data_IF_075239613642
#
_entry.id   IF_075239613642
#
_cell.length_a   1.000
_cell.length_b   1.000
_cell.length_c   1.000
_cell.angle_alpha   90.00
_cell.angle_beta   90.00
_cell.angle_gamma   90.00
#
_symmetry.space_group_name_H-M   'P 1'
#
loop_
_entity.id
_entity.type
_entity.pdbx_description
1 polymer ?
#
# COMPACT_ATOMS: atom_id res chain seq x y z
N UNK A 1 11.60 22.92 14.39
CA UNK A 1 10.27 23.54 15.22
C UNK A 1 9.67 22.05 15.40
N UNK A 2 9.15 21.85 16.81
CA UNK A 2 8.54 20.35 17.40
C UNK A 2 7.54 20.16 16.91
N UNK A 3 6.69 18.89 16.14
CA UNK A 3 5.36 18.83 15.85
C UNK A 3 4.52 19.10 17.23
N UNK A 4 3.14 20.02 17.08
CA UNK A 4 2.35 19.85 17.88
C UNK A 4 1.93 18.38 18.53
N UNK A 5 1.40 18.22 19.33
CA UNK A 5 0.75 16.60 20.21
C UNK A 5 0.05 16.25 18.58
N UNK A 6 -1.18 17.31 19.03
CA UNK A 6 -2.37 17.32 18.02
C UNK A 6 -2.31 17.16 16.18
N UNK A 7 -0.91 17.45 16.24
CA UNK A 7 -0.41 17.03 14.47
C UNK A 7 0.42 15.96 14.53
N UNK A 8 0.80 15.31 15.48
CA UNK A 8 1.58 14.09 16.36
C UNK A 8 0.35 12.49 16.09
N UNK A 9 -0.36 12.96 16.48
CA UNK A 9 -1.99 12.41 16.61
C UNK A 9 -2.33 12.18 15.01
N UNK A 10 -2.59 13.35 14.27
CA UNK A 10 -3.10 12.98 13.19
C UNK A 10 -1.88 12.23 12.33
N UNK A 11 -0.61 12.56 12.18
CA UNK A 11 0.21 11.66 11.67
C UNK A 11 0.12 9.97 11.90
N UNK A 12 0.02 9.85 13.46
CA UNK A 12 -0.22 8.52 13.86
C UNK A 12 -1.33 7.74 13.09
N UNK A 13 -2.49 8.58 12.90
CA UNK A 13 -3.72 7.93 12.23
C UNK A 13 -3.59 7.93 10.85
N UNK A 14 -2.82 9.16 10.53
CA UNK A 14 -2.35 8.88 8.53
C UNK A 14 -1.37 6.86 8.31
N UNK A 15 -0.49 7.29 9.34
CA UNK A 15 -0.10 5.98 9.30
C UNK A 15 0.01 4.90 9.42
N UNK A 16 -1.05 4.80 10.68
CA UNK A 16 -1.80 3.33 10.88
C UNK A 16 -2.87 3.39 9.67
N UNK A 17 -3.54 4.21 8.74
CA UNK A 17 -4.58 4.07 8.04
C UNK A 17 -3.88 3.52 6.51
N UNK A 18 -2.58 4.15 6.03
CA UNK A 18 -1.65 4.21 5.03
C UNK A 18 -1.18 2.19 5.47
N UNK A 19 -0.60 1.80 6.54
CA UNK A 19 -0.50 1.01 7.07
C UNK A 19 -1.05 -0.58 6.99
N UNK A 20 -2.35 -0.27 7.06
CA UNK A 20 -4.17 -1.11 6.86
C UNK A 20 -4.16 -1.27 5.67
N UNK A 21 -4.27 -0.06 4.52
CA UNK A 21 -4.14 0.13 3.63
C UNK A 21 -3.82 -0.89 2.18
N UNK A 22 -1.68 -0.96 2.66
CA UNK A 22 -0.77 -1.19 2.26
C UNK A 22 -1.05 -2.73 2.36
N UNK A 23 -1.29 -2.88 3.81
CA UNK A 23 -1.19 -4.15 4.51
C UNK A 23 -2.57 -4.86 3.75
N UNK A 24 -4.22 -5.10 3.36
CA UNK A 24 -5.15 -5.09 2.33
C UNK A 24 -4.37 -5.32 1.00
N UNK A 25 -3.93 -3.98 0.29
CA UNK A 25 -3.70 -4.49 -0.83
C UNK A 25 -2.16 -5.07 -1.26
N UNK A 26 -1.66 -5.45 -0.64
CA UNK A 26 -0.51 -6.69 -0.59
C UNK A 26 -1.26 -8.04 -0.59
N UNK A 27 -2.51 -8.50 0.64
CA UNK A 27 -2.91 -9.35 0.50
C UNK A 27 -3.73 -9.76 -0.49
N UNK A 28 -4.37 -8.93 -1.20
CA UNK A 28 -4.99 -8.78 -1.78
C UNK A 28 -4.40 -8.83 -3.66
N UNK A 29 -3.16 -8.48 -3.61
CA UNK A 29 -2.24 -9.06 -4.74
C UNK A 29 -1.82 -10.59 -4.69
N UNK A 30 -1.57 -10.75 -3.25
CA UNK A 30 -0.70 -11.83 -2.49
C UNK A 30 -1.16 -12.98 -3.55
N UNK A 31 -3.01 -13.18 -3.33
CA UNK A 31 -3.93 -13.66 -3.48
C UNK A 31 -4.11 -14.47 -5.04
N UNK A 32 -4.73 -12.94 -6.04
CA UNK A 32 -4.57 -13.04 -6.84
C UNK A 32 -2.99 -13.72 -7.89
N UNK A 33 -1.67 -13.00 -6.86
CA UNK A 33 -0.49 -13.39 -7.86
C UNK A 33 -0.85 -15.40 -7.76
N UNK A 34 -1.31 -15.88 -6.55
CA UNK A 34 -1.64 -17.27 -6.25
C UNK A 34 -1.90 -17.71 -7.59
N UNK A 35 -3.27 -16.99 -7.41
CA UNK A 35 -4.61 -17.87 -8.46
C UNK A 35 -3.50 -17.51 -9.85
N UNK A 36 -2.95 -16.79 -10.10
CA UNK A 36 -2.34 -16.74 -11.75
C UNK A 36 -1.44 -17.84 -12.08
N UNK A 37 -0.51 -18.28 -10.76
CA UNK A 37 0.49 -19.25 -10.40
C UNK A 37 -0.26 -20.69 -10.70
N UNK A 38 -1.86 -20.60 -10.40
CA UNK A 38 -2.27 -21.77 -10.27
C UNK A 38 -2.96 -22.06 -11.35
N UNK A 39 -2.82 -20.89 -12.65
CA UNK A 39 -3.50 -21.96 -14.15
C UNK A 39 -4.27 -20.25 -14.37
N UNK A 40 -4.29 -19.27 -13.25
CA UNK A 40 -5.53 -18.46 -14.11
C UNK A 40 -4.67 -17.67 -14.94
N UNK A 41 -5.23 -17.00 -16.51
CA UNK A 41 -4.34 -16.54 -17.62
C UNK A 41 -5.39 -15.50 -18.39
N UNK A 42 -7.01 -15.57 -17.42
CA UNK A 42 -7.49 -14.56 -18.22
C UNK A 42 -7.58 -13.24 -18.42
N UNK A 43 -8.04 -12.34 -19.13
CA UNK A 43 -7.52 -11.12 -19.38
C UNK A 43 -8.09 -10.08 -17.90
N UNK A 44 -9.01 -10.67 -17.37
CA UNK A 44 -9.96 -10.06 -16.33
C UNK A 44 -9.57 -10.52 -15.29
N UNK A 45 -8.66 -11.14 -15.18
CA UNK A 45 -7.67 -11.54 -13.66
C UNK A 45 -6.36 -11.21 -13.75
N UNK A 46 -5.77 -10.87 -15.07
CA UNK A 46 -4.23 -10.11 -15.23
C UNK A 46 -4.90 -8.51 -15.15
N UNK A 47 -6.16 -7.87 -15.23
CA UNK A 47 -6.24 -6.77 -14.98
C UNK A 47 -6.60 -6.55 -13.42
N UNK A 48 -7.12 -7.60 -12.93
CA UNK A 48 -7.65 -7.30 -11.23
C UNK A 48 -6.10 -7.36 -10.14
N UNK A 49 -5.13 -8.02 -11.10
CA UNK A 49 -3.71 -8.91 -10.59
C UNK A 49 -3.09 -7.47 -10.71
N UNK A 50 -3.25 -6.80 -11.79
CA UNK A 50 -2.39 -5.03 -12.22
C UNK A 50 -2.95 -4.08 -11.41
N UNK A 51 -4.67 -4.05 -10.93
CA UNK A 51 -5.20 -3.10 -9.96
C UNK A 51 -4.45 -3.31 -8.73
N UNK A 52 -4.50 -4.73 -8.30
CA UNK A 52 -4.13 -5.35 -6.69
C UNK A 52 -2.64 -4.97 -6.39
N UNK A 53 -1.35 -4.94 -7.57
CA UNK A 53 -0.72 -4.49 -7.49
C UNK A 53 -0.27 -2.68 -7.22
N UNK A 54 -1.07 -1.69 -8.22
CA UNK A 54 -1.16 -0.88 -8.29
C UNK A 54 -1.55 -0.29 -6.87
N UNK A 55 -2.38 -1.04 -6.33
CA UNK A 55 -3.14 -0.39 -5.06
C UNK A 55 -1.41 -0.63 -4.14
N UNK A 56 -1.18 -1.63 -4.05
CA UNK A 56 0.14 -2.20 -3.31
C UNK A 56 1.42 -0.90 -3.44
N UNK A 57 1.55 -1.01 -4.43
CA UNK A 57 2.41 -0.38 -4.60
C UNK A 57 2.57 1.70 -4.58
N UNK A 58 1.20 1.65 -4.65
CA UNK A 58 0.44 3.17 -4.21
C UNK A 58 0.66 3.63 -2.62
N UNK A 59 0.13 2.68 -1.83
CA UNK A 59 -0.14 2.56 -0.50
C UNK A 59 1.39 2.36 0.40
N UNK A 60 2.39 1.31 -0.16
CA UNK A 60 3.56 1.36 0.13
C UNK A 60 4.45 2.82 -0.02
N UNK A 61 3.94 3.24 -0.93
CA UNK A 61 5.11 4.42 -1.29
C UNK A 61 4.57 5.59 -0.38
N UNK A 62 3.57 5.82 -0.02
CA UNK A 62 2.56 6.57 0.61
C UNK A 62 3.00 6.27 2.16
N UNK A 63 2.85 5.54 2.43
CA UNK A 63 2.98 5.03 4.03
C UNK A 63 4.50 5.17 4.36
N UNK A 64 5.49 4.94 3.32
CA UNK A 64 6.77 5.89 3.19
C UNK A 64 7.12 7.25 2.94
N UNK A 65 5.93 7.70 2.59
CA UNK A 65 6.04 9.31 2.48
C UNK A 65 5.81 9.57 3.83
N UNK A 66 4.79 9.18 4.65
CA UNK A 66 4.14 9.20 6.27
C UNK A 66 5.04 9.38 7.30
N UNK A 67 6.07 7.93 7.03
CA UNK A 67 7.01 7.97 8.00
C UNK A 67 8.14 8.82 7.69
N UNK A 68 8.54 9.28 6.76
CA UNK A 68 9.64 10.27 6.24
C UNK A 68 9.08 11.83 7.54
N UNK A 69 8.16 12.00 7.09
CA UNK A 69 7.25 13.39 7.60
C UNK A 69 7.52 13.68 8.83
N UNK A 70 7.10 12.46 9.67
CA UNK A 70 7.56 11.90 10.85
C UNK A 70 8.38 12.07 11.45
N UNK A 71 9.53 11.27 10.80
CA UNK A 71 11.09 11.49 11.07
C UNK A 71 11.44 12.47 11.27
N UNK A 72 10.81 13.40 10.11
CA UNK A 72 11.17 14.78 9.73
C UNK A 72 10.51 15.88 10.66
N UNK A 73 9.87 15.51 11.35
CA UNK A 73 9.28 16.59 12.04
C UNK A 73 8.23 17.52 11.62
N UNK A 74 8.09 17.18 10.31
CA UNK A 74 7.63 17.77 8.91
C UNK A 74 6.31 17.65 8.07
N UNK A 75 5.21 18.20 8.19
CA UNK A 75 4.28 17.77 7.11
C UNK A 75 4.24 18.73 5.66
N UNK A 76 5.44 19.35 5.90
CA UNK A 76 5.79 19.94 4.26
C UNK A 76 5.65 18.79 3.67
N UNK A 77 5.38 19.24 2.45
CA UNK A 77 5.47 18.39 1.12
C UNK A 77 7.32 18.35 0.80
N UNK A 78 8.02 16.36 0.81
CA UNK A 78 8.79 16.18 0.89
C UNK A 78 9.32 16.58 -0.61
N UNK A 79 10.46 16.81 -0.97
CA UNK A 79 11.05 17.04 -2.83
C UNK A 79 11.63 15.46 -2.36
N UNK A 80 11.58 14.78 -4.10
CA UNK A 80 11.19 14.16 -4.70
C UNK A 80 12.59 13.33 -4.51
N UNK A 81 13.91 14.36 -4.75
CA UNK A 81 15.22 13.56 -4.07
C UNK A 81 15.17 13.02 -2.63
N UNK A 82 14.78 13.94 -1.42
CA UNK A 82 15.12 13.81 -0.75
C UNK A 82 14.07 12.25 -0.41
N UNK A 83 12.91 12.30 0.00
CA UNK A 83 12.01 10.79 -0.44
C UNK A 83 13.08 9.93 -1.05
N UNK A 84 13.30 9.63 -2.09
CA UNK A 84 13.97 8.79 -2.58
C UNK A 84 15.50 8.54 -2.25
N UNK A 85 15.97 9.47 -1.36
CA UNK A 85 16.85 8.93 -0.47
C UNK A 85 16.95 8.61 0.86
N UNK A 86 15.36 8.94 1.42
CA UNK A 86 15.26 7.95 2.83
C UNK A 86 15.00 6.66 2.55
N UNK A 87 14.05 6.19 1.56
CA UNK A 87 13.56 4.79 0.92
C UNK A 87 14.79 4.13 0.78
N UNK A 88 15.70 4.40 0.14
CA UNK A 88 16.92 3.86 -0.12
C UNK A 88 17.81 3.85 1.26
N UNK A 89 17.72 4.38 2.05
CA UNK A 89 18.82 3.84 3.62
C UNK A 89 17.28 3.18 4.11
N UNK A 90 16.45 3.05 4.26
CA UNK A 90 14.66 2.13 4.82
C UNK A 90 15.33 0.78 3.97
N UNK A 91 15.57 0.46 3.09
CA UNK A 91 15.15 -0.92 2.18
C UNK A 91 17.44 -1.05 2.30
N UNK A 92 18.26 -0.30 2.81
CA UNK A 92 19.63 -0.92 3.29
C UNK A 92 19.59 -1.33 4.39
N UNK A 93 18.83 -0.43 5.67
CA UNK A 93 18.73 -1.41 6.69
C UNK A 93 17.79 -2.31 6.71
N UNK A 94 16.70 -2.49 6.15
CA UNK A 94 15.87 -3.77 5.95
C UNK A 94 16.71 -5.12 5.60
N UNK A 95 17.55 -5.17 4.52
CA UNK A 95 18.66 -5.25 4.00
C UNK A 95 19.90 -5.69 4.92
N UNK A 96 20.35 -5.20 5.99
CA UNK A 96 21.43 -5.45 6.65
C UNK A 96 20.78 -6.52 7.99
N UNK A 97 19.62 -6.22 8.42
CA UNK A 97 18.37 -7.19 9.03
C UNK A 97 18.68 -8.64 8.83
N UNK A 98 17.86 -8.42 7.36
CA UNK A 98 17.57 -10.25 6.94
C UNK A 98 18.76 -10.27 6.43
N UNK A 99 19.87 -10.36 5.65
CA UNK A 99 20.52 -10.78 5.51
C UNK A 99 21.79 -11.83 6.45
N UNK A 100 21.19 -11.74 8.26
CA UNK A 100 21.70 -12.06 8.79
C UNK A 100 20.55 -13.13 9.72
N UNK A 101 19.27 -12.72 9.78
CA UNK A 101 18.53 -13.62 9.65
C UNK A 101 18.06 -15.20 9.22
N UNK A 102 18.37 -16.35 9.57
CA UNK A 102 18.62 -17.47 9.62
C UNK A 102 17.35 -17.99 8.56
N UNK A 103 15.93 -17.82 8.85
CA UNK A 103 15.02 -17.91 8.34
C UNK A 103 14.78 -17.01 7.18
N UNK A 104 15.40 -15.70 6.54
CA UNK A 104 14.73 -14.99 5.88
C UNK A 104 14.90 -15.74 4.34
N UNK A 105 14.47 -15.26 3.53
CA UNK A 105 14.85 -15.73 1.92
C UNK A 105 16.22 -14.39 1.76
N UNK A 106 16.62 -13.46 2.28
CA UNK A 106 17.62 -13.20 2.01
C UNK A 106 19.01 -13.29 2.73
N UNK A 107 18.82 -14.56 4.02
CA UNK A 107 20.06 -15.10 4.60
C UNK A 107 21.35 -15.34 3.77
N UNK A 108 22.63 -14.96 4.11
CA UNK A 108 23.72 -15.53 3.37
C UNK A 108 23.95 -14.78 1.68
N UNK A 109 22.75 -13.79 1.14
CA UNK A 109 22.73 -13.43 -0.13
C UNK A 109 23.79 -12.17 0.00
N UNK A 110 24.85 -12.07 -1.16
CA UNK A 110 25.57 -11.46 -1.32
C UNK A 110 25.58 -9.62 -2.20
N UNK A 111 26.05 -9.07 -1.48
CA UNK A 111 26.13 -7.49 -1.85
C UNK A 111 25.92 -7.25 -3.31
N UNK A 112 26.78 -8.03 -4.37
CA UNK A 112 26.50 -8.31 -5.94
C UNK A 112 25.03 -8.46 -6.21
N UNK A 113 24.04 -9.51 -5.43
CA UNK A 113 23.27 -10.08 -6.05
C UNK A 113 22.47 -8.83 -5.41
N UNK A 114 22.43 -8.68 -4.45
CA UNK A 114 21.65 -7.56 -3.83
C UNK A 114 21.83 -6.30 -4.63
N UNK A 115 22.81 -5.83 -4.76
CA UNK A 115 22.96 -4.39 -5.49
C UNK A 115 22.62 -3.98 -6.80
N UNK A 116 22.65 -5.60 -7.68
CA UNK A 116 22.14 -5.45 -9.19
C UNK A 116 21.21 -4.17 -9.71
N UNK A 117 20.37 -4.42 -8.96
CA UNK A 117 18.91 -3.36 -9.41
C UNK A 117 18.77 -2.30 -8.73
N UNK A 118 19.85 -1.76 -7.75
CA UNK A 118 19.45 -1.20 -6.12
C UNK A 118 19.51 0.31 -6.93
N UNK A 119 20.68 0.79 -7.30
CA UNK A 119 19.89 2.35 -7.87
C UNK A 119 19.31 3.30 -8.24
N UNK A 120 18.79 2.26 -8.78
CA UNK A 120 17.30 3.24 -9.49
C UNK A 120 15.59 3.00 -9.01
N UNK A 121 15.68 2.44 -7.93
CA UNK A 121 15.02 1.65 -7.49
C UNK A 121 13.78 2.98 -6.58
N UNK A 122 14.06 3.93 -6.13
CA UNK A 122 13.31 4.89 -5.01
C UNK A 122 12.66 5.38 -6.28
N UNK A 123 13.56 6.09 -7.36
CA UNK A 123 13.27 6.53 -8.59
C UNK A 123 11.80 6.04 -8.92
N UNK A 124 12.41 4.83 -9.76
CA UNK A 124 11.18 3.60 -10.50
C UNK A 124 10.11 3.64 -9.44
N UNK A 125 10.45 3.43 -8.27
CA UNK A 125 8.77 3.29 -7.09
C UNK A 125 7.86 4.82 -7.29
N UNK A 126 8.48 5.73 -7.36
CA UNK A 126 8.33 6.59 -7.33
C UNK A 126 7.21 7.05 -8.73
N UNK A 127 7.71 6.73 -9.94
CA UNK A 127 7.33 6.29 -11.36
C UNK A 127 6.18 5.36 -11.29
N UNK A 128 6.38 4.14 -10.89
CA UNK A 128 5.30 2.97 -10.43
C UNK A 128 3.74 4.05 -9.58
N UNK A 129 4.36 4.26 -8.44
CA UNK A 129 3.14 5.04 -7.78
C UNK A 129 2.47 6.47 -8.53
N UNK A 130 2.68 7.08 -9.50
CA UNK A 130 2.63 7.92 -10.49
C UNK A 130 1.33 7.56 -11.38
N UNK A 131 1.87 6.42 -11.63
CA UNK A 131 1.21 5.30 -12.89
C UNK A 131 -0.09 5.18 -12.38
N UNK A 132 -0.28 4.97 -11.27
CA UNK A 132 -1.96 4.95 -10.39
C UNK A 132 -3.21 4.87 -10.59
N UNK A 133 -2.81 6.37 -11.65
CA UNK A 133 -4.17 6.90 -11.95
C UNK A 133 -4.11 6.98 -13.73
N UNK A 134 -5.20 6.37 -14.34
CA UNK A 134 -4.87 6.25 -16.02
C UNK A 134 -5.64 7.40 -16.66
N UNK A 135 -5.98 8.54 -15.88
CA UNK A 135 -6.52 9.39 -16.69
C UNK A 135 -5.85 10.13 -17.49
N UNK A 136 -4.79 9.98 -17.72
CA UNK A 136 -3.54 10.28 -18.69
C UNK A 136 -3.65 9.22 -20.40
N UNK A 137 -3.58 9.47 -20.94
CA UNK A 137 -3.22 8.48 -22.73
C UNK A 137 -1.51 8.18 -22.40
N UNK A 138 -0.88 9.55 -22.19
CA UNK A 138 0.49 8.85 -21.79
C UNK A 138 0.67 7.83 -20.34
N UNK A 139 0.14 8.35 -18.97
CA UNK A 139 0.33 6.74 -18.24
C UNK A 139 -0.05 5.69 -18.85
N UNK A 140 -1.30 5.25 -19.88
CA UNK A 140 -1.27 4.01 -20.22
C UNK A 140 -0.20 3.40 -21.58
N UNK A 141 0.71 4.70 -22.06
CA UNK A 141 1.74 4.62 -23.54
C UNK A 141 2.38 4.67 -23.19
N UNK A 142 2.92 5.29 -22.32
CA UNK A 142 4.79 5.50 -22.10
C UNK A 142 4.98 5.47 -20.84
N UNK A 143 4.63 5.27 -19.52
CA UNK A 143 5.12 5.14 -18.37
C UNK A 143 5.70 4.01 -17.94
N UNK A 144 6.41 3.43 -17.16
CA UNK A 144 7.19 2.61 -16.95
C UNK A 144 6.33 1.24 -16.51
N UNK A 145 6.28 0.46 -17.41
CA UNK A 145 5.23 -1.01 -17.21
C UNK A 145 5.74 -1.89 -15.63
N UNK A 146 4.38 -2.23 -15.48
CA UNK A 146 3.87 -2.46 -13.82
C UNK A 146 5.02 -4.13 -14.45
N UNK A 147 4.66 -4.40 -14.95
CA UNK A 147 5.42 -5.51 -14.95
C UNK A 147 7.12 -6.07 -15.09
N UNK A 148 7.44 -5.00 -15.91
CA UNK A 148 9.29 -4.90 -15.58
C UNK A 148 9.09 -4.14 -14.11
N UNK A 149 8.73 -3.51 -13.73
CA UNK A 149 8.75 -3.06 -12.34
C UNK A 149 9.08 -3.68 -11.40
N UNK A 150 7.86 -4.72 -11.32
CA UNK A 150 8.10 -5.87 -10.13
C UNK A 150 8.81 -6.84 -10.63
N UNK A 151 9.07 -7.28 -11.94
CA UNK A 151 10.32 -8.32 -12.39
C UNK A 151 11.76 -7.74 -11.99
N UNK A 152 11.86 -6.38 -12.04
CA UNK A 152 13.24 -5.64 -11.43
C UNK A 152 13.30 -5.45 -10.07
N UNK A 153 11.93 -5.36 -8.87
CA UNK A 153 12.01 -4.87 -7.96
C UNK A 153 11.46 -6.20 -6.83
N UNK A 154 10.61 -6.80 -7.24
CA UNK A 154 9.62 -7.92 -6.43
C UNK A 154 10.99 -8.00 -4.70
N UNK A 155 11.70 -8.13 -4.85
CA UNK A 155 12.68 -8.52 -3.58
C UNK A 155 12.86 -7.21 -2.88
N UNK A 156 12.58 -6.27 -3.39
CA UNK A 156 12.79 -4.54 -2.75
C UNK A 156 11.66 -4.78 -1.84
N UNK A 157 10.36 -4.43 -2.87
CA UNK A 157 8.83 -4.32 -2.41
C UNK A 157 8.75 -5.35 -1.15
N UNK A 158 9.27 -6.34 -0.74
CA UNK A 158 8.79 -7.05 -0.19
C UNK A 158 9.59 -7.10 0.95
N UNK A 159 10.74 -6.62 0.77
CA UNK A 159 11.82 -6.04 1.83
C UNK A 159 11.36 -5.08 2.79
N UNK A 160 10.92 -4.15 2.24
CA UNK A 160 10.92 -2.75 2.41
C UNK A 160 9.13 -2.99 3.29
N UNK A 161 7.97 -3.38 2.67
CA UNK A 161 6.77 -3.57 3.14
C UNK A 161 6.98 -4.57 4.67
N UNK A 162 7.91 -5.40 4.68
CA UNK A 162 8.25 -6.31 5.84
C UNK A 162 9.04 -5.72 6.95
N UNK A 163 9.67 -4.74 6.51
CA UNK A 163 10.82 -3.61 7.11
C UNK A 163 9.89 -2.48 7.75
N UNK A 164 8.83 -2.00 7.00
CA UNK A 164 8.08 -0.91 7.49
C UNK A 164 6.65 -1.14 8.35
N UNK A 165 5.93 -2.38 7.94
CA UNK A 165 4.79 -2.52 8.56
C UNK A 165 5.29 -3.39 9.59
N UNK A 166 6.62 -3.93 10.50
CA UNK A 166 6.57 -4.73 11.49
C UNK A 166 5.89 -3.89 12.94
N UNK A 167 5.78 -2.92 12.70
CA UNK A 167 5.83 -1.61 14.07
C UNK A 167 4.61 -1.12 14.26
N UNK A 168 3.43 -1.55 12.71
CA UNK A 168 2.20 -0.65 12.38
C UNK A 168 0.98 -1.81 12.57
N UNK A 169 1.92 -3.10 12.55
CA UNK A 169 1.18 -4.31 12.81
C UNK A 169 0.19 -4.42 14.04
N UNK A 170 0.79 -3.67 15.03
CA UNK A 170 0.34 -3.83 16.32
C UNK A 170 -0.29 -2.54 16.82
N UNK A 171 -1.51 -1.81 16.06
CA UNK A 171 -1.45 -0.74 16.33
C UNK A 171 -2.90 -1.01 17.00
N UNK A 172 -3.47 -0.41 18.18
CA UNK A 172 -4.69 -0.21 18.64
C UNK A 172 -6.08 0.67 17.85
N UNK A 173 -6.38 -0.53 16.79
CA UNK A 173 -7.44 0.28 15.97
C UNK A 173 -8.57 1.04 16.17
N UNK A 174 -8.99 0.31 17.75
CA UNK A 174 -9.73 0.85 18.52
C UNK A 174 -9.65 2.22 19.49
N UNK A 175 -8.65 2.38 19.75
CA UNK A 175 -7.99 3.35 20.90
C UNK A 175 -7.38 4.66 19.64
N UNK A 176 -7.15 4.15 18.45
CA UNK A 176 -7.03 5.11 17.73
C UNK A 176 -7.55 6.47 17.34
N UNK A 177 -7.47 7.60 17.35
CA UNK A 177 -8.67 8.62 17.20
C UNK A 177 -8.38 8.88 15.63
N UNK A 178 -9.03 8.44 14.79
CA UNK A 178 -9.24 8.45 13.52
C UNK A 178 -9.86 9.84 12.82
N UNK A 179 -10.20 10.49 13.45
CA UNK A 179 -10.46 11.78 13.15
C UNK A 179 -11.61 11.70 12.08
N UNK A 180 -11.71 12.21 10.93
CA UNK A 180 -12.31 12.47 9.83
C UNK A 180 -12.35 10.88 9.03
N UNK A 181 -11.49 10.04 9.33
CA UNK A 181 -11.34 8.43 8.45
C UNK A 181 -12.39 7.41 9.14
N UNK A 182 -12.60 7.85 10.49
CA UNK A 182 -13.35 6.84 11.16
C UNK A 182 -15.02 7.45 11.38
N UNK A 183 -14.91 8.23 10.48
CA UNK A 183 -16.86 9.06 10.32
C UNK A 183 -17.60 8.45 9.12
N UNK A 184 -16.44 7.74 8.33
CA UNK A 184 -17.54 7.01 7.08
C UNK A 184 -17.78 5.74 8.24
N UNK A 185 -19.32 6.03 8.52
CA UNK A 185 -19.68 5.28 8.72
C UNK A 185 -21.33 4.93 8.05
N UNK A 186 -21.19 3.88 6.94
CA UNK A 186 -22.16 4.75 6.59
C UNK A 186 -23.42 2.85 6.46
N UNK A 187 -23.52 2.03 8.07
CA UNK A 187 -23.68 1.22 7.70
C UNK A 187 -25.62 1.25 7.70
N UNK A 188 -26.24 2.49 8.49
CA UNK A 188 -27.83 2.84 8.49
C UNK A 188 -28.23 2.84 6.59
N UNK A 189 -27.23 4.24 6.25
CA UNK A 189 -27.36 3.67 4.58
C UNK A 189 -27.18 2.26 3.76
N UNK A 190 -26.01 1.84 4.19
CA UNK A 190 -25.96 0.90 3.39
C UNK A 190 -27.28 -0.25 3.23
N UNK A 191 -27.59 -0.50 4.66
CA UNK A 191 -29.10 -1.29 5.41
C UNK A 191 -30.32 -0.87 4.11
N UNK A 192 -30.61 0.51 4.37
CA UNK A 192 -31.95 0.92 3.16
C UNK A 192 -31.55 0.39 2.00
N UNK A 193 -30.21 0.75 1.15
CA UNK A 193 -29.69 0.41 -0.06
C UNK A 193 -30.16 -1.15 0.05
N UNK A 194 -29.54 -1.81 0.77
CA UNK A 194 -29.77 -3.94 0.64
C UNK A 194 -31.05 -3.81 0.37
N UNK A 195 -32.12 -3.12 1.71
CA UNK A 195 -33.42 -3.52 1.82
C UNK A 195 -33.84 -3.01 0.65
N UNK A 196 -33.99 -2.31 -0.32
CA UNK A 196 -34.82 -1.30 -1.27
C UNK A 196 -34.22 -2.41 -2.89
N UNK A 197 -32.75 -2.91 -2.72
CA UNK A 197 -32.53 -3.89 -3.58
C UNK A 197 -33.00 -4.80 -3.72
N UNK A 198 -32.93 -5.69 -2.35
CA UNK A 198 -33.73 -7.17 -2.30
C UNK A 198 -35.16 -6.64 -2.48
N UNK A 199 -35.80 -6.09 -2.44
CA UNK A 199 -37.34 -5.69 -3.00
C UNK A 199 -37.47 -5.38 -4.49
N UNK A 200 -36.10 -4.61 -5.03
CA UNK A 200 -36.31 -4.63 -6.32
C UNK A 200 -36.44 -5.73 -7.21
N UNK A 201 -35.52 -7.13 -6.15
CA UNK A 201 -35.14 -8.30 -6.77
C UNK A 201 -36.49 -9.23 -6.42
N UNK A 202 -38.03 -8.60 -6.10
CA UNK A 202 -39.48 -9.41 -5.55
C UNK A 202 -38.78 -9.90 -4.05
N UNK A 203 -37.58 -10.11 -3.71
CA UNK A 203 -37.69 -10.43 -2.29
C UNK A 203 -37.84 -10.24 -0.71
N UNK A 204 -38.38 -10.91 -0.25
CA UNK A 204 -38.52 -9.37 1.11
C UNK A 204 -37.17 -9.19 1.55
N UNK A 205 -37.66 -8.01 1.84
CA UNK A 205 -36.80 -6.78 2.35
C UNK A 205 -35.95 -7.06 3.57
N UNK A 206 -34.76 -6.40 4.04
CA UNK A 206 -34.51 -6.23 5.64
C UNK A 206 -35.67 -5.41 6.21
N UNK A 207 -35.52 -6.59 7.53
CA UNK A 207 -36.63 -6.23 8.63
C UNK A 207 -36.30 -4.57 9.26
N UNK A 208 -37.72 -3.89 9.25
CA UNK A 208 -37.35 -2.88 10.18
C UNK A 208 -36.99 -1.71 9.33
N UNK A 209 -37.04 -1.86 7.94
CA UNK A 209 -36.29 -1.04 7.07
C UNK A 209 -37.71 -0.94 6.04
N UNK A 210 -38.18 0.59 5.70
CA UNK A 210 -39.17 0.85 5.35
C UNK A 210 -38.58 0.86 3.55
N UNK A 211 -39.88 0.60 3.09
CA UNK A 211 -39.92 0.96 1.48
C UNK A 211 -39.73 2.58 0.95
N UNK A 212 -39.14 2.91 0.17
CA UNK A 212 -38.73 4.20 -0.19
C UNK A 212 -39.35 4.80 -1.33
#
# INVERSE_FOLDING_TARGET
MAISEEKDRLLCAVLAHESILCRKAYEEFFDMEFLLASGGNSVKQIILVHGAFQSFVHHLYEFCIALIQRDQNSLDQIIAADAEKHIMVAVEKAWQIERKNPVSYFYNMTDTSFYSSYSCFPKHFRQARNNSAHALIKRAKSGQPLVDFYSLYRMMLKLLFSHLTQWWQNIDIEQTNWHDIGKFDIHEIAMQDVHDHLVTLGKPGLPGYPKR
#
